data_IF_887715980266
#
_entry.id   IF_887715980266
#
_cell.length_a   1.000
_cell.length_b   1.000
_cell.length_c   1.000
_cell.angle_alpha   90.00
_cell.angle_beta   90.00
_cell.angle_gamma   90.00
#
_symmetry.space_group_name_H-M   'P 1'
#
loop_
_entity.id
_entity.type
_entity.pdbx_description
1 polymer ?
#
# COMPACT_ATOMS: atom_id res chain seq x y z
N UNK A 1 6.37 2.58 26.93
CA UNK A 1 7.04 2.43 25.19
C UNK A 1 6.11 1.20 24.34
N UNK A 2 5.43 0.41 25.20
CA UNK A 2 4.58 -0.58 24.76
C UNK A 2 3.28 -0.09 24.09
N UNK A 3 2.48 0.70 24.74
CA UNK A 3 1.17 1.29 24.58
C UNK A 3 0.69 1.60 22.99
N UNK A 4 1.25 2.07 22.22
CA UNK A 4 1.32 1.93 21.07
C UNK A 4 1.51 1.02 19.82
N UNK A 5 2.29 -0.13 20.46
CA UNK A 5 2.17 -1.47 19.92
C UNK A 5 1.19 -2.45 20.41
N UNK A 6 0.42 -2.22 21.15
CA UNK A 6 -0.31 -2.95 22.17
C UNK A 6 -1.66 -2.05 21.41
N UNK A 7 -2.23 -1.03 21.22
CA UNK A 7 -3.49 -0.14 20.18
C UNK A 7 -2.73 -1.12 18.59
N UNK A 8 -1.83 -0.87 17.76
CA UNK A 8 -1.55 -1.61 16.66
C UNK A 8 -2.21 -3.31 16.78
N UNK A 9 -1.44 -3.96 17.25
CA UNK A 9 -2.08 -5.36 17.69
C UNK A 9 -3.89 -5.45 18.20
N UNK A 10 -3.95 -4.63 18.93
CA UNK A 10 -5.81 -4.55 19.40
C UNK A 10 -6.72 -3.89 18.13
N UNK A 11 -6.04 -3.22 17.42
CA UNK A 11 -6.57 -2.48 15.79
C UNK A 11 -6.50 -3.97 15.13
N UNK A 12 -5.17 -4.80 14.70
CA UNK A 12 -5.02 -5.71 13.91
C UNK A 12 -6.07 -6.82 13.91
N UNK A 13 -6.06 -7.41 15.38
CA UNK A 13 -7.24 -8.39 16.32
C UNK A 13 -8.18 -8.12 15.51
N UNK A 14 -8.44 -7.18 16.01
CA UNK A 14 -9.93 -6.85 16.12
C UNK A 14 -10.75 -6.66 14.21
N UNK A 15 -9.90 -6.02 13.55
CA UNK A 15 -10.07 -6.29 12.45
C UNK A 15 -9.92 -7.83 11.93
N UNK A 16 -9.00 -9.05 11.88
CA UNK A 16 -9.14 -10.27 12.24
C UNK A 16 -10.35 -10.97 12.43
N UNK A 17 -10.95 -10.23 13.51
CA UNK A 17 -12.12 -10.56 14.58
C UNK A 17 -13.32 -10.36 13.39
N UNK A 18 -13.17 -9.61 12.84
CA UNK A 18 -14.64 -8.32 12.53
C UNK A 18 -14.21 -10.18 11.11
N UNK A 19 -13.38 -9.93 10.16
CA UNK A 19 -13.29 -10.86 8.91
C UNK A 19 -13.64 -12.10 9.00
N UNK A 20 -13.38 -12.42 10.18
CA UNK A 20 -13.92 -14.03 10.56
C UNK A 20 -16.05 -13.76 10.90
N UNK A 21 -15.76 -13.09 12.18
CA UNK A 21 -16.88 -13.22 12.61
C UNK A 21 -18.66 -12.58 11.97
N UNK A 22 -18.11 -11.26 11.84
CA UNK A 22 -19.70 -10.51 11.39
C UNK A 22 -19.33 -10.68 9.73
N UNK A 23 -17.86 -10.76 9.07
CA UNK A 23 -17.56 -10.53 7.89
C UNK A 23 -17.92 -11.47 7.29
N UNK A 24 -18.15 -12.97 7.63
CA UNK A 24 -18.83 -14.06 7.36
C UNK A 24 -19.97 -13.80 6.40
N UNK A 25 -21.15 -12.68 6.64
CA UNK A 25 -22.54 -12.88 6.17
C UNK A 25 -22.21 -11.38 5.40
N UNK A 26 -21.16 -10.71 5.08
CA UNK A 26 -21.40 -9.44 4.36
C UNK A 26 -20.67 -9.96 2.84
N UNK A 27 -20.69 -10.36 2.16
CA UNK A 27 -20.15 -10.78 0.58
C UNK A 27 -20.56 -9.88 -0.19
N UNK A 28 -20.48 -8.33 -1.07
CA UNK A 28 -20.64 -7.88 -1.96
C UNK A 28 -20.00 -8.46 -3.30
N UNK A 29 -20.61 -7.91 -4.41
CA UNK A 29 -20.09 -8.64 -5.95
C UNK A 29 -18.47 -8.01 -6.10
N UNK A 30 -18.30 -7.30 -5.59
CA UNK A 30 -16.66 -7.26 -6.23
C UNK A 30 -15.88 -7.76 -5.45
N UNK A 31 -16.18 -8.48 -3.90
CA UNK A 31 -15.60 -8.94 -3.02
C UNK A 31 -15.72 -10.68 -3.75
N UNK A 32 -16.86 -10.52 -3.59
CA UNK A 32 -16.94 -12.41 -4.74
C UNK A 32 -16.14 -12.13 -6.06
N UNK A 33 -16.31 -11.34 -6.92
CA UNK A 33 -15.21 -11.49 -8.35
C UNK A 33 -13.56 -11.32 -8.10
N UNK A 34 -13.34 -10.73 -6.76
CA UNK A 34 -11.67 -11.06 -6.20
C UNK A 34 -11.53 -12.19 -6.07
N UNK A 35 -12.40 -12.52 -5.54
CA UNK A 35 -12.22 -14.18 -5.03
C UNK A 35 -12.51 -15.82 -6.04
N UNK A 36 -13.34 -15.07 -7.18
CA UNK A 36 -13.81 -16.23 -8.34
C UNK A 36 -12.55 -15.56 -9.15
N UNK A 37 -12.02 -14.99 -9.14
CA UNK A 37 -10.29 -14.15 -9.86
C UNK A 37 -9.31 -15.21 -9.85
N UNK A 38 -9.36 -15.13 -8.57
CA UNK A 38 -8.34 -15.52 -7.46
C UNK A 38 -8.32 -16.99 -7.53
N UNK A 39 -9.66 -18.07 -7.56
CA UNK A 39 -9.65 -19.48 -7.88
C UNK A 39 -9.08 -19.34 -9.31
N UNK A 40 -9.53 -18.75 -10.37
CA UNK A 40 -9.51 -19.13 -11.40
C UNK A 40 -8.18 -19.00 -12.22
N UNK A 41 -7.45 -18.00 -11.50
CA UNK A 41 -5.91 -17.60 -11.84
C UNK A 41 -5.13 -18.99 -11.00
N UNK A 42 -5.45 -19.57 -9.96
CA UNK A 42 -5.20 -20.85 -9.47
C UNK A 42 -5.15 -21.46 -10.61
N UNK A 43 -6.64 -22.26 -10.81
CA UNK A 43 -6.58 -23.55 -11.85
C UNK A 43 -5.88 -23.47 -13.23
N UNK A 44 -5.72 -21.98 -13.88
CA UNK A 44 -4.94 -21.33 -14.90
C UNK A 44 -3.51 -21.88 -14.93
N UNK A 45 -3.13 -21.29 -13.56
CA UNK A 45 -1.42 -21.36 -13.31
C UNK A 45 -0.78 -19.73 -13.54
N UNK A 46 -1.96 -19.03 -14.03
CA UNK A 46 -1.58 -17.60 -14.80
C UNK A 46 -1.13 -16.48 -13.87
N UNK A 47 -1.06 -15.48 -14.46
CA UNK A 47 -1.02 -14.17 -13.67
C UNK A 47 -1.75 -13.20 -13.83
N UNK A 48 -1.96 -13.61 -15.38
CA UNK A 48 -3.87 -12.69 -15.85
C UNK A 48 -4.44 -14.10 -16.65
N UNK A 49 -5.91 -13.71 -16.62
CA UNK A 49 -6.76 -14.50 -16.71
C UNK A 49 -7.06 -14.05 -18.39
N UNK A 50 -6.93 -15.43 -19.44
CA UNK A 50 -7.88 -14.77 -20.65
C UNK A 50 -9.02 -14.67 -20.84
N UNK A 51 -10.06 -15.41 -19.57
CA UNK A 51 -10.73 -16.30 -19.53
C UNK A 51 -11.50 -14.93 -18.25
N UNK A 52 -11.16 -13.76 -18.35
CA UNK A 52 -11.88 -13.21 -17.39
C UNK A 52 -11.81 -11.54 -17.79
N UNK A 53 -12.64 -10.83 -17.57
CA UNK A 53 -13.27 -9.78 -18.25
C UNK A 53 -12.97 -8.72 -17.09
N UNK A 54 -11.30 -7.84 -17.01
CA UNK A 54 -10.87 -6.99 -16.68
C UNK A 54 -11.37 -5.45 -17.05
N UNK A 55 -12.55 -5.14 -16.11
CA UNK A 55 -13.31 -4.06 -16.97
C UNK A 55 -12.53 -2.17 -16.58
N UNK A 56 -12.11 -2.07 -15.44
CA UNK A 56 -11.11 -0.91 -15.19
C UNK A 56 -9.78 -0.80 -15.23
N UNK A 57 -9.42 -1.85 -14.65
CA UNK A 57 -7.99 -2.28 -14.03
C UNK A 57 -7.71 -3.72 -13.87
N UNK A 58 -6.75 -3.95 -14.49
CA UNK A 58 -5.85 -5.15 -14.82
C UNK A 58 -5.78 -5.82 -13.64
N UNK A 59 -5.43 -5.46 -12.66
CA UNK A 59 -5.01 -5.80 -11.32
C UNK A 59 -4.21 -6.92 -11.29
N UNK A 60 -2.47 -6.70 -11.90
CA UNK A 60 -1.89 -7.51 -12.05
C UNK A 60 -1.29 -8.13 -10.38
N UNK A 61 -0.90 -7.20 -9.71
CA UNK A 61 -0.72 -7.55 -8.45
C UNK A 61 -1.69 -6.46 -7.37
N UNK A 62 -2.25 -7.25 -7.33
CA UNK A 62 -3.50 -6.94 -6.05
C UNK A 62 -4.04 -7.75 -5.01
N UNK A 63 -5.30 -7.47 -4.83
CA UNK A 63 -5.66 -8.50 -3.28
C UNK A 63 -5.92 -9.74 -4.09
N UNK A 64 -6.64 -10.12 -5.23
CA UNK A 64 -6.74 -11.80 -5.73
C UNK A 64 -4.93 -12.45 -5.65
N UNK A 65 -3.80 -12.17 -5.46
CA UNK A 65 -2.71 -12.92 -5.00
C UNK A 65 -2.55 -13.34 -3.61
N UNK A 66 -3.35 -12.35 -2.42
CA UNK A 66 -3.46 -13.11 -1.31
C UNK A 66 -4.62 -13.55 -1.12
N UNK A 67 -5.86 -13.43 -1.94
CA UNK A 67 -6.77 -14.62 -1.64
C UNK A 67 -6.32 -15.90 -2.57
N UNK A 68 -5.19 -16.00 -3.64
CA UNK A 68 -4.82 -16.85 -4.08
C UNK A 68 -4.03 -17.92 -3.37
N UNK A 69 -3.63 -17.59 -2.21
CA UNK A 69 -2.44 -17.66 -1.36
C UNK A 69 -3.31 -18.40 -0.64
N UNK A 70 -4.53 -18.30 0.42
CA UNK A 70 -5.41 -18.59 1.24
C UNK A 70 -6.61 -19.90 0.54
N UNK A 71 -6.83 -19.44 -0.67
CA UNK A 71 -7.37 -20.80 -1.42
C UNK A 71 -7.00 -22.09 -1.49
N UNK A 72 -5.14 -21.86 -1.47
CA UNK A 72 -3.94 -22.92 -1.82
C UNK A 72 -4.16 -23.75 0.14
N UNK A 73 -4.45 -22.47 0.97
CA UNK A 73 -4.72 -23.49 2.16
C UNK A 73 -5.92 -23.73 2.85
N UNK A 74 -6.86 -23.58 2.08
CA UNK A 74 -8.78 -23.37 2.57
C UNK A 74 -9.10 -23.68 1.06
N UNK A 75 -8.97 -24.73 0.38
CA UNK A 75 -9.68 -24.75 -0.58
C UNK A 75 -11.03 -24.95 -0.89
N UNK A 76 -11.57 -25.37 0.12
CA UNK A 76 -12.96 -25.79 0.62
C UNK A 76 -13.92 -24.88 1.03
N UNK A 77 -12.80 -24.02 2.13
CA UNK A 77 -13.44 -22.47 2.68
C UNK A 77 -13.23 -21.13 2.01
N UNK A 78 -13.81 -20.19 1.05
CA UNK A 78 -13.77 -19.40 0.72
C UNK A 78 -13.55 -18.20 1.52
N UNK A 79 -14.34 -18.87 3.12
CA UNK A 79 -13.91 -18.00 3.89
C UNK A 79 -13.07 -17.31 4.81
N UNK A 80 -12.34 -18.75 5.17
CA UNK A 80 -11.32 -18.76 5.47
C UNK A 80 -10.50 -18.31 4.62
N UNK A 81 -10.27 -18.74 3.47
CA UNK A 81 -9.38 -18.49 2.39
C UNK A 81 -9.26 -16.84 2.19
N UNK A 82 -10.22 -16.20 2.38
CA UNK A 82 -10.70 -14.59 2.05
C UNK A 82 -9.62 -13.94 3.38
N UNK A 83 -10.34 -14.79 4.48
CA UNK A 83 -9.93 -14.22 6.04
C UNK A 83 -8.27 -14.47 6.30
N UNK A 84 -7.52 -15.21 5.78
CA UNK A 84 -6.52 -15.11 6.07
C UNK A 84 -5.72 -14.53 4.83
N UNK A 85 -6.18 -14.21 3.51
CA UNK A 85 -5.24 -13.37 2.50
C UNK A 85 -5.81 -11.69 3.03
N UNK A 86 -6.89 -11.61 3.51
CA UNK A 86 -7.04 -10.02 4.61
C UNK A 86 -5.61 -9.99 5.75
N UNK A 87 -5.66 -10.59 6.34
CA UNK A 87 -4.56 -11.24 7.32
C UNK A 87 -3.70 -10.93 6.47
N UNK A 88 -3.16 -11.24 5.53
CA UNK A 88 -1.72 -10.81 5.09
C UNK A 88 -1.57 -9.73 4.48
N UNK A 89 -2.55 -9.48 3.96
CA UNK A 89 -2.82 -7.77 3.51
C UNK A 89 -2.55 -6.78 4.68
N UNK A 90 -3.57 -6.82 5.40
CA UNK A 90 -3.32 -5.75 6.71
C UNK A 90 -2.06 -6.08 7.79
N UNK A 91 -1.35 -7.02 7.34
CA UNK A 91 0.45 -7.54 8.20
C UNK A 91 1.13 -6.39 7.30
N UNK A 92 0.62 -6.69 5.59
CA UNK A 92 2.13 -5.92 4.96
C UNK A 92 1.47 -4.51 4.82
N UNK A 93 0.45 -4.34 4.44
CA UNK A 93 -0.34 -2.93 4.91
C UNK A 93 0.80 -2.06 6.02
N UNK A 94 0.60 -3.05 7.57
CA UNK A 94 0.86 -1.95 8.91
C UNK A 94 2.17 -1.92 8.84
N UNK A 95 3.41 -2.91 8.06
CA UNK A 95 5.01 -3.20 7.72
C UNK A 95 5.08 -1.91 6.94
N UNK A 96 4.62 -1.97 6.15
CA UNK A 96 4.70 -1.17 4.59
C UNK A 96 4.59 0.08 5.67
N UNK A 97 3.91 0.69 6.51
CA UNK A 97 3.28 1.92 7.31
C UNK A 97 4.39 1.92 8.17
N UNK A 98 4.77 0.72 9.08
CA UNK A 98 5.91 1.17 9.71
C UNK A 98 7.49 1.53 8.98
N UNK A 99 7.60 0.98 8.29
CA UNK A 99 8.92 1.30 7.39
C UNK A 99 8.81 2.79 7.06
N UNK A 100 8.03 3.01 6.74
CA UNK A 100 7.55 4.84 5.92
C UNK A 100 7.73 5.91 7.57
N UNK A 101 7.18 5.11 8.36
CA UNK A 101 7.17 5.97 9.83
C UNK A 101 9.16 5.89 10.44
N UNK A 102 9.63 5.03 10.31
CA UNK A 102 11.03 4.65 10.47
C UNK A 102 11.85 5.79 9.52
N UNK A 103 11.45 5.60 8.19
CA UNK A 103 12.24 6.37 6.55
C UNK A 103 11.97 8.15 7.26
N UNK A 104 10.91 8.38 7.43
CA UNK A 104 10.54 9.96 7.69
C UNK A 104 10.49 10.40 9.67
N UNK A 105 11.36 9.25 10.38
CA UNK A 105 11.73 9.67 11.48
C UNK A 105 10.38 9.99 12.50
N UNK A 106 9.74 9.37 12.32
CA UNK A 106 8.03 10.02 12.96
C UNK A 106 7.89 9.47 14.31
N UNK A 107 8.73 8.78 15.03
CA UNK A 107 9.38 8.11 16.57
C UNK A 107 8.20 7.77 16.98
N UNK A 108 7.57 7.94 18.32
CA UNK A 108 6.66 7.35 18.40
C UNK A 108 4.97 7.61 18.57
N UNK A 109 4.39 9.05 17.94
CA UNK A 109 3.55 9.23 16.95
C UNK A 109 3.16 8.62 15.71
N UNK A 110 4.36 8.59 14.99
CA UNK A 110 4.04 7.68 13.88
C UNK A 110 3.92 6.20 14.13
N UNK A 111 4.29 5.24 15.20
CA UNK A 111 3.43 4.01 15.59
C UNK A 111 2.19 4.17 15.92
N UNK A 112 1.63 5.67 16.95
CA UNK A 112 0.28 5.77 17.11
C UNK A 112 -0.57 6.03 15.87
N UNK A 113 0.14 6.41 14.72
CA UNK A 113 -0.91 7.20 13.47
C UNK A 113 -0.72 5.20 13.15
N UNK A 114 -0.27 3.87 12.95
CA UNK A 114 -0.02 3.26 11.97
C UNK A 114 -0.82 2.21 12.95
N UNK A 115 -1.35 2.58 14.15
CA UNK A 115 -2.48 1.68 14.69
C UNK A 115 -3.71 2.33 14.92
N UNK A 116 -3.73 3.64 14.34
CA UNK A 116 -5.38 4.55 14.37
C UNK A 116 -5.71 4.23 12.56
N UNK A 117 -4.70 4.28 11.56
CA UNK A 117 -4.79 3.75 10.30
C UNK A 117 -5.48 2.54 10.54
N UNK A 118 -5.38 1.64 11.10
CA UNK A 118 -5.70 -0.14 11.30
C UNK A 118 -7.11 0.16 11.85
N UNK A 119 -7.10 1.07 12.67
CA UNK A 119 -8.72 1.20 13.24
C UNK A 119 -9.36 1.34 12.47
N UNK A 120 -10.97 1.03 12.48
CA UNK A 120 -12.17 1.21 11.73
C UNK A 120 -12.79 2.70 12.14
N UNK A 121 -12.34 3.40 11.99
CA UNK A 121 -13.27 5.13 12.40
C UNK A 121 -14.28 5.60 11.32
N UNK A 122 -14.87 4.76 10.92
CA UNK A 122 -16.43 4.75 10.11
C UNK A 122 -16.69 3.55 9.38
N UNK A 123 -18.02 3.70 9.04
CA UNK A 123 -18.56 2.37 8.10
C UNK A 123 -17.79 2.19 6.97
N UNK A 124 -17.96 3.61 6.02
CA UNK A 124 -17.31 2.93 4.38
C UNK A 124 -15.38 3.07 4.95
N UNK A 125 -14.80 3.16 5.43
CA UNK A 125 -13.85 2.68 5.89
C UNK A 125 -13.35 1.18 6.24
N UNK A 126 -14.08 1.23 7.15
CA UNK A 126 -14.86 -0.79 7.59
C UNK A 126 -14.62 -1.43 6.29
N UNK A 127 -15.62 -0.92 5.44
CA UNK A 127 -16.07 -1.87 4.13
C UNK A 127 -15.28 -1.89 3.27
N UNK A 128 -14.57 -0.45 2.89
CA UNK A 128 -14.21 -0.68 1.62
C UNK A 128 -12.50 -0.48 1.82
N UNK A 129 -12.25 -0.33 2.79
CA UNK A 129 -10.58 -0.41 3.29
C UNK A 129 -10.07 -1.96 3.99
N UNK A 130 -10.96 -2.38 5.48
CA UNK A 130 -10.81 -3.08 6.27
C UNK A 130 -11.02 -4.25 5.95
N UNK A 131 -12.11 -4.16 5.61
CA UNK A 131 -13.36 -5.23 5.27
C UNK A 131 -12.86 -6.10 3.31
N UNK A 132 -13.31 -5.46 2.67
CA UNK A 132 -13.05 -5.33 1.53
C UNK A 132 -11.60 -5.22 0.59
N UNK A 133 -10.60 -4.78 1.46
CA UNK A 133 -9.60 -3.98 0.97
C UNK A 133 -8.92 -3.37 0.16
N UNK A 134 -10.01 -3.08 -0.42
CA UNK A 134 -10.13 -2.45 -2.33
C UNK A 134 -9.02 -1.27 -2.13
N UNK A 135 -8.60 -0.67 -1.08
CA UNK A 135 -7.40 0.06 -1.24
C UNK A 135 -6.44 0.39 -0.63
N UNK A 136 -6.31 -1.03 0.25
CA UNK A 136 -5.42 -1.40 1.10
C UNK A 136 -4.10 -1.57 -0.11
N UNK A 137 -4.08 -2.18 -1.14
CA UNK A 137 -3.01 -2.43 -1.77
C UNK A 137 -2.43 -1.55 -2.57
N UNK A 138 -3.09 -0.32 -2.97
CA UNK A 138 -2.88 0.55 -3.68
C UNK A 138 -1.99 1.35 -2.15
N UNK A 139 -2.32 1.54 -1.64
CA UNK A 139 -2.32 2.32 -0.31
C UNK A 139 -1.10 1.84 0.55
N UNK A 140 -0.58 1.15 0.44
CA UNK A 140 0.89 -0.10 1.17
C UNK A 140 1.50 0.75 -0.28
N UNK A 141 1.24 0.36 -1.53
CA UNK A 141 2.29 0.74 -2.72
C UNK A 141 2.98 1.95 -2.43
N UNK A 142 1.91 2.92 -2.30
CA UNK A 142 2.02 4.72 -1.86
C UNK A 142 3.52 4.55 -0.96
N UNK A 143 2.99 4.28 0.12
CA UNK A 143 3.74 4.31 1.29
C UNK A 143 5.27 3.79 1.33
N UNK A 144 5.44 2.88 0.59
CA UNK A 144 6.68 2.02 -0.06
C UNK A 144 7.69 2.46 -0.80
N UNK A 145 6.52 3.17 -1.52
CA UNK A 145 7.37 4.21 -2.58
C UNK A 145 8.10 5.30 -1.91
N UNK A 146 6.90 6.10 -1.03
CA UNK A 146 7.36 7.29 0.00
C UNK A 146 8.69 7.10 0.90
N UNK A 147 8.63 6.01 1.43
CA UNK A 147 9.92 5.07 2.81
C UNK A 147 10.88 5.15 1.60
N UNK A 148 10.67 4.49 0.63
CA UNK A 148 12.16 4.34 -0.40
C UNK A 148 12.89 5.58 -1.09
N UNK A 149 12.04 6.61 -1.28
CA UNK A 149 12.61 7.86 -1.74
C UNK A 149 12.66 8.83 -0.23
N UNK A 150 12.69 8.36 0.52
CA UNK A 150 13.00 9.08 1.82
C UNK A 150 14.56 8.75 2.68
N UNK A 151 13.98 7.28 2.38
CA UNK A 151 15.61 6.31 2.38
C UNK A 151 16.75 7.08 1.94
N UNK A 152 16.09 6.89 0.76
CA UNK A 152 17.46 7.83 -0.28
C UNK A 152 18.31 9.12 -0.24
N UNK A 153 17.11 9.73 0.50
CA UNK A 153 17.69 11.18 0.85
C UNK A 153 18.64 11.33 1.54
N UNK A 154 19.20 10.10 3.15
CA UNK A 154 20.25 10.04 3.80
C UNK A 154 20.96 8.85 3.61
N UNK A 155 21.00 8.21 2.29
CA UNK A 155 21.68 7.27 2.30
C UNK A 155 22.86 7.45 1.19
N UNK A 156 24.34 7.45 1.21
CA UNK A 156 25.28 7.57 0.35
C UNK A 156 25.01 7.39 -0.95
N UNK A 157 26.10 7.26 -2.17
CA UNK A 157 25.67 7.56 -3.33
C UNK A 157 25.22 5.92 -3.65
N UNK A 158 25.62 4.91 -3.61
CA UNK A 158 25.32 3.68 -3.78
C UNK A 158 24.23 2.95 -3.57
N UNK A 159 23.69 3.41 -2.24
CA UNK A 159 22.64 2.92 -1.62
C UNK A 159 21.57 3.68 -1.91
N UNK A 160 21.78 5.11 -2.50
CA UNK A 160 20.57 6.11 -3.10
C UNK A 160 20.90 5.67 -3.97
N UNK A 161 21.23 5.49 -4.98
CA UNK A 161 20.77 4.33 -6.51
C UNK A 161 19.85 3.49 -6.28
N UNK A 162 20.26 2.41 -5.55
CA UNK A 162 19.53 1.19 -5.66
C UNK A 162 18.23 1.27 -4.52
N UNK A 163 18.06 2.63 -3.69
CA UNK A 163 17.01 3.03 -3.68
C UNK A 163 15.80 3.15 -4.49
N UNK A 164 15.98 4.58 -5.19
CA UNK A 164 16.00 4.59 -6.42
C UNK A 164 15.20 3.68 -7.07
N UNK A 165 16.38 2.78 -7.58
CA UNK A 165 16.05 1.84 -8.65
C UNK A 165 14.68 0.68 -7.87
N UNK A 166 14.84 0.29 -6.74
CA UNK A 166 13.70 -0.20 -5.80
C UNK A 166 11.86 0.88 -5.80
N UNK A 167 12.20 2.02 -5.93
CA UNK A 167 11.47 2.73 -5.79
C UNK A 167 10.61 2.92 -7.29
N UNK A 168 10.99 2.75 -8.11
CA UNK A 168 11.00 2.67 -9.65
C UNK A 168 10.25 1.54 -9.81
N UNK A 169 11.28 0.16 -9.52
CA UNK A 169 10.60 -1.61 -9.59
C UNK A 169 9.04 -1.36 -8.68
N UNK A 170 9.05 -0.63 -7.63
CA UNK A 170 7.56 -0.56 -6.98
C UNK A 170 6.44 0.11 -7.58
N UNK A 171 6.57 1.16 -8.22
CA UNK A 171 6.49 2.49 -9.00
C UNK A 171 5.71 1.44 -10.44
N UNK A 172 6.27 0.89 -10.94
CA UNK A 172 6.28 0.11 -12.30
C UNK A 172 5.39 -1.04 -11.98
N UNK A 173 5.40 -1.88 -10.89
CA UNK A 173 4.79 -2.62 -10.43
C UNK A 173 3.37 -2.20 -9.94
N UNK A 174 3.20 -1.42 -9.20
CA UNK A 174 1.86 -0.44 -8.74
C UNK A 174 1.07 -0.17 -10.15
N UNK A 175 1.41 0.70 -11.09
CA UNK A 175 0.96 1.07 -12.48
C UNK A 175 0.45 0.03 -12.97
N UNK A 176 1.16 -1.24 -12.97
CA UNK A 176 0.22 -2.02 -13.42
C UNK A 176 -1.29 -2.50 -13.05
N UNK A 177 -1.73 -2.17 -11.87
CA UNK A 177 -2.96 -1.90 -11.33
C UNK A 177 -3.82 -0.84 -11.63
N UNK A 178 -3.97 -0.47 -12.73
CA UNK A 178 -4.56 0.57 -13.40
C UNK A 178 -4.30 2.19 -13.34
N UNK A 179 -4.73 2.94 -13.95
CA UNK A 179 -4.92 4.54 -14.09
C UNK A 179 -5.15 4.87 -12.41
N UNK A 180 -5.70 4.40 -11.39
CA UNK A 180 -5.81 4.68 -10.34
C UNK A 180 -5.03 5.36 -9.61
N UNK A 181 -3.56 4.54 -9.88
CA UNK A 181 -2.46 4.55 -9.41
C UNK A 181 -1.91 5.94 -9.66
N UNK A 182 -1.95 5.72 -10.87
CA UNK A 182 -1.47 7.22 -11.60
C UNK A 182 -2.00 8.60 -10.82
N UNK A 183 -3.14 8.48 -11.02
CA UNK A 183 -3.79 9.90 -10.54
C UNK A 183 -3.77 9.79 -9.66
N UNK A 184 -4.07 8.81 -8.19
CA UNK A 184 -4.35 9.34 -6.97
C UNK A 184 -2.67 9.60 -6.53
N UNK A 185 -1.81 8.85 -6.55
CA UNK A 185 -0.58 9.16 -6.13
C UNK A 185 0.68 9.37 -6.99
N UNK A 186 0.87 9.19 -8.05
CA UNK A 186 1.74 10.14 -8.87
C UNK A 186 1.52 10.96 -9.62
N UNK A 187 0.63 11.21 -9.90
CA UNK A 187 0.62 12.81 -10.26
C UNK A 187 0.82 14.12 -9.32
N UNK A 188 -0.02 13.10 -8.32
CA UNK A 188 -0.18 14.52 -6.76
C UNK A 188 1.75 14.35 -6.69
N UNK A 189 2.58 13.64 -6.60
CA UNK A 189 3.30 13.04 -6.59
C UNK A 189 4.49 14.25 -7.15
N UNK A 190 4.59 14.01 -8.09
CA UNK A 190 5.13 15.11 -9.33
C UNK A 190 4.73 16.65 -9.27
N UNK A 191 3.58 16.73 -9.29
CA UNK A 191 3.19 18.20 -9.04
C UNK A 191 3.89 18.53 -7.70
N UNK A 192 3.85 17.86 -6.44
CA UNK A 192 4.41 18.41 -5.21
C UNK A 192 5.96 18.40 -5.49
N UNK A 193 6.44 17.96 -6.03
CA UNK A 193 8.10 17.51 -6.63
C UNK A 193 8.26 18.71 -7.57
N UNK A 194 7.68 19.12 -8.19
CA UNK A 194 7.95 20.60 -9.42
C UNK A 194 7.56 22.00 -8.65
N UNK A 195 6.48 21.69 -7.30
CA UNK A 195 6.36 23.16 -6.06
C UNK A 195 7.28 23.19 -5.75
N UNK A 196 7.94 22.24 -4.81
CA UNK A 196 9.36 21.99 -3.92
C UNK A 196 10.35 22.76 -5.02
N UNK A 197 10.57 21.95 -6.41
CA UNK A 197 11.87 23.07 -7.04
C UNK A 197 11.33 24.18 -7.57
N UNK A 198 10.43 24.38 -7.59
CA UNK A 198 10.14 25.86 -7.77
C UNK A 198 10.37 26.93 -7.18
N UNK A 199 9.85 26.46 -5.82
CA UNK A 199 10.11 27.31 -4.19
C UNK A 199 11.74 27.36 -4.10
N UNK A 200 12.48 26.10 -3.87
CA UNK A 200 13.65 26.39 -4.27
C UNK A 200 14.68 26.95 -4.73
N UNK A 201 13.88 26.84 -6.13
CA UNK A 201 14.80 27.99 -7.43
C UNK A 201 14.57 29.51 -6.62
N UNK A 202 13.71 29.59 -6.32
CA UNK A 202 12.57 30.74 -5.72
C UNK A 202 14.01 31.33 -4.84
N UNK A 203 13.53 30.46 -3.71
CA UNK A 203 14.81 30.76 -2.15
C UNK A 203 16.03 30.82 -2.10
N UNK A 204 16.94 29.90 -3.26
CA UNK A 204 17.79 30.04 -3.73
C UNK A 204 18.58 31.02 -4.51
N UNK A 205 18.02 32.32 -4.93
CA UNK A 205 18.13 33.41 -5.92
C UNK A 205 18.67 32.82 -7.04
N UNK A 206 18.36 31.45 -7.95
CA UNK A 206 19.34 31.19 -8.56
C UNK A 206 18.36 30.18 -9.59
N UNK A 207 18.90 30.26 -10.56
CA UNK A 207 18.25 29.82 -11.88
C UNK A 207 19.01 28.32 -12.54
N UNK A 208 20.11 28.12 -11.55
CA UNK A 208 20.38 26.77 -11.42
C UNK A 208 19.60 25.63 -10.69
N UNK A 209 19.19 24.60 -11.42
CA UNK A 209 17.95 23.63 -10.75
C UNK A 209 19.40 22.79 -10.00
N UNK A 210 20.50 21.98 -10.09
CA UNK A 210 21.22 21.44 -9.31
C UNK A 210 21.38 22.34 -8.08
N UNK A 211 22.10 23.62 -8.12
CA UNK A 211 22.04 24.07 -7.08
C UNK A 211 21.16 24.18 -5.91
N UNK A 212 19.55 24.54 -6.59
CA UNK A 212 18.40 24.09 -5.68
C UNK A 212 18.41 22.71 -5.53
N UNK A 213 18.07 21.77 -6.24
CA UNK A 213 18.15 20.56 -5.59
C UNK A 213 19.30 20.51 -4.39
N UNK A 214 20.15 20.57 -4.42
CA UNK A 214 21.15 20.46 -3.06
C UNK A 214 20.68 21.46 -1.95
N UNK A 215 20.27 22.79 -1.95
CA UNK A 215 19.80 23.40 -0.92
C UNK A 215 18.55 22.63 -0.69
N UNK A 216 17.54 22.26 -0.99
CA UNK A 216 16.46 21.60 -0.73
C UNK A 216 16.70 20.09 -0.15
N UNK A 217 17.85 19.46 -0.22
CA UNK A 217 18.41 18.05 0.19
C UNK A 217 18.94 18.99 1.99
N UNK A 218 19.38 19.87 1.80
CA UNK A 218 19.80 20.66 3.11
C UNK A 218 18.92 20.81 4.67
N UNK A 219 17.56 20.64 3.79
CA UNK A 219 16.88 20.99 4.60
C UNK A 219 15.31 20.43 4.87
N UNK A 220 15.83 19.09 4.83
CA UNK A 220 15.03 17.61 4.31
C UNK A 220 16.07 16.63 5.38
#
# INVERSE_FOLDING_TARGET
QALPWLWMAAAYLFDLWYQLVPGKWIVDSDLASEMILSDLLNKEGSIISHNWFYSTELKVVNLQWFYRLGLLLFPDDWHLARTFGMAVTLALYAACMLFFVKCAKLGRPGLWMVGTLLWPFGQHYLVYAIYGGYYLVYTFFYMLVLALVLRSLDADKKHCALQWLAACIVTAIAGMNGVKQLMVFHAPLCIAAVILLVLALHDSGTSDWKTALQHCRRQV
#
